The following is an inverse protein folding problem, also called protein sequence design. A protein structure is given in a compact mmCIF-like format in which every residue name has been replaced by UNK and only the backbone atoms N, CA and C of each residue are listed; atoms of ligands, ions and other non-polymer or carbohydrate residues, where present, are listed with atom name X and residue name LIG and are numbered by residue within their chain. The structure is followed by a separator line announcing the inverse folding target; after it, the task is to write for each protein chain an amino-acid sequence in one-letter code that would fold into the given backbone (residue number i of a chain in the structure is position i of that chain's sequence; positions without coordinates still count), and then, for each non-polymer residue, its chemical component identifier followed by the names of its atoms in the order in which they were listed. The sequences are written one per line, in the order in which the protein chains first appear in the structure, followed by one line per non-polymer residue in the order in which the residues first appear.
data_IF_624700725506
#
_entry.id   IF_624700725506
#
_cell.length_a   1.000
_cell.length_b   1.000
_cell.length_c   1.000
_cell.angle_alpha   90.00
_cell.angle_beta   90.00
_cell.angle_gamma   90.00
#
_symmetry.space_group_name_H-M   'P 1'
#
loop_
_entity.id
_entity.type
_entity.pdbx_description
1 polymer ?
#
# COMPACT_ATOMS: atom_id res chain seq x y z
N UNK A 1 2.38 0.62 10.42
CA UNK A 1 1.11 0.59 10.04
C UNK A 1 1.35 1.28 8.00
N UNK A 2 0.97 2.41 8.53
CA UNK A 2 0.75 3.22 7.18
C UNK A 2 1.64 2.83 5.79
N UNK A 3 3.11 2.67 6.54
CA UNK A 3 4.01 2.35 5.73
C UNK A 3 3.91 1.10 4.37
N UNK A 4 3.57 -0.44 5.73
CA UNK A 4 3.05 -1.31 5.38
C UNK A 4 1.64 -1.15 4.40
N UNK A 5 0.55 -0.53 4.65
CA UNK A 5 -0.30 -0.45 3.82
C UNK A 5 0.11 0.31 2.83
N UNK A 6 0.49 1.38 2.66
CA UNK A 6 1.47 1.83 1.13
C UNK A 6 2.18 0.97 0.36
N UNK A 7 2.59 0.01 0.68
CA UNK A 7 3.15 -1.22 0.35
C UNK A 7 1.99 -2.00 -0.34
N UNK A 8 0.97 -2.81 0.61
CA UNK A 8 -0.04 -3.84 0.16
C UNK A 8 -1.07 -2.58 -1.30
N UNK A 9 -1.30 -1.75 -0.63
CA UNK A 9 -2.01 -0.81 -1.80
C UNK A 9 -1.62 -0.09 -2.94
N UNK A 10 -0.35 0.24 -2.85
CA UNK A 10 0.41 0.46 -3.91
C UNK A 10 0.56 -0.28 -4.93
N UNK A 11 0.97 -1.87 -4.76
CA UNK A 11 0.97 -3.10 -5.45
C UNK A 11 -0.34 -3.51 -5.80
N UNK A 12 -1.46 -3.14 -5.41
CA UNK A 12 -3.13 -3.85 -5.70
C UNK A 12 -3.00 -2.92 -6.67
N UNK A 13 -2.77 -1.51 -6.73
CA UNK A 13 -3.15 -0.48 -7.43
C UNK A 13 -2.53 -0.82 -8.82
N UNK A 14 -0.76 -0.69 -8.67
CA UNK A 14 -0.05 -0.39 -9.74
C UNK A 14 -0.13 -1.93 -10.47
N UNK A 15 -0.51 -2.81 -10.04
CA UNK A 15 -0.79 -4.58 -10.48
C UNK A 15 -2.19 -4.84 -11.53
N UNK A 16 -3.16 -3.70 -10.83
CA UNK A 16 -4.90 -3.86 -11.25
C UNK A 16 -4.65 -4.19 -12.99
N UNK A 17 -3.62 -3.80 -13.71
CA UNK A 17 -3.89 -4.05 -15.25
C UNK A 17 -3.34 -5.63 -15.25
N UNK A 18 -2.63 -6.26 -14.67
CA UNK A 18 -2.38 -7.46 -14.63
C UNK A 18 -3.09 -9.20 -13.99
N UNK A 19 -3.22 -8.15 -12.79
CA UNK A 19 -4.30 -9.27 -12.22
C UNK A 19 -5.51 -8.86 -11.63
N UNK A 20 -6.14 -7.80 -12.20
CA UNK A 20 -7.23 -7.49 -12.53
C UNK A 20 -7.91 -7.23 -10.47
N UNK A 21 -9.40 -7.51 -10.40
CA UNK A 21 -9.92 -7.37 -9.39
C UNK A 21 -9.36 -8.77 -7.97
N UNK A 22 -8.62 -9.78 -8.36
CA UNK A 22 -8.58 -11.07 -7.37
C UNK A 22 -7.17 -10.83 -7.27
N UNK A 23 -6.32 -9.93 -8.08
CA UNK A 23 -4.63 -9.15 -7.71
C UNK A 23 -4.98 -8.02 -6.53
N UNK A 24 -6.18 -7.44 -6.66
CA UNK A 24 -6.56 -6.06 -6.01
C UNK A 24 -6.85 -6.56 -4.63
N UNK A 25 -7.85 -7.19 -4.08
CA UNK A 25 -8.12 -8.09 -3.48
C UNK A 25 -7.18 -8.58 -2.53
N UNK A 26 -6.57 -9.42 -3.40
CA UNK A 26 -5.26 -10.10 -2.87
C UNK A 26 -3.74 -9.93 -2.03
N UNK A 27 -3.75 -8.27 -3.02
CA UNK A 27 -2.70 -7.74 -2.14
C UNK A 27 -3.10 -6.83 -1.38
N UNK A 28 -4.66 -6.42 -1.43
CA UNK A 28 -4.68 -4.97 -0.75
C UNK A 28 -5.35 -5.13 0.45
N UNK A 29 -6.15 -6.50 0.64
CA UNK A 29 -6.48 -7.05 1.67
C UNK A 29 -5.40 -8.34 2.69
N UNK A 30 -5.27 -8.88 1.69
CA UNK A 30 -4.15 -10.12 1.82
C UNK A 30 -2.84 -9.69 2.59
N UNK A 31 -1.77 -9.78 1.81
CA UNK A 31 -0.63 -9.37 1.70
C UNK A 31 0.16 -8.93 0.60
N UNK A 32 1.51 -8.00 0.92
CA UNK A 32 2.11 -7.68 -0.25
C UNK A 32 2.97 -8.85 -0.60
N UNK A 33 3.85 -9.46 0.47
CA UNK A 33 4.57 -10.89 0.21
C UNK A 33 4.29 -11.96 -1.46
N UNK A 34 3.30 -11.62 -2.07
CA UNK A 34 2.49 -12.24 -2.93
C UNK A 34 3.60 -11.81 -4.28
N UNK A 35 4.23 -10.22 -4.12
CA UNK A 35 4.89 -9.42 -5.10
C UNK A 35 6.20 -9.78 -4.92
N UNK A 36 6.57 -10.78 -3.78
CA UNK A 36 8.21 -11.37 -3.65
C UNK A 36 8.84 -12.07 -4.86
N UNK A 37 8.21 -12.93 -5.42
CA UNK A 37 8.58 -13.17 -6.42
C UNK A 37 8.92 -12.69 -7.89
N UNK A 38 8.21 -11.36 -8.22
CA UNK A 38 8.07 -10.42 -8.94
C UNK A 38 9.19 -8.86 -8.76
N UNK A 39 9.44 -9.04 -7.58
CA UNK A 39 10.74 -7.76 -7.04
C UNK A 39 12.04 -8.84 -7.57
N UNK A 40 11.98 -10.40 -7.11
CA UNK A 40 13.36 -10.96 -7.25
C UNK A 40 13.81 -10.68 -8.65
N UNK A 41 12.32 -10.58 -9.54
CA UNK A 41 12.90 -10.73 -11.30
C UNK A 41 13.40 -9.69 -11.39
N UNK A 42 12.62 -8.08 -11.29
CA UNK A 42 12.45 -7.02 -11.41
C UNK A 42 12.56 -6.20 -9.91
N UNK A 43 13.17 -5.48 -9.48
CA UNK A 43 13.42 -4.76 -8.29
C UNK A 43 12.85 -3.54 -8.16
N UNK A 44 12.99 -2.33 -9.56
CA UNK A 44 12.29 -1.28 -9.59
C UNK A 44 10.78 -1.16 -9.65
N UNK A 45 10.11 -2.75 -9.71
CA UNK A 45 8.82 -2.63 -9.14
C UNK A 45 8.29 -2.10 -7.63
N UNK A 46 9.19 -2.41 -6.90
CA UNK A 46 9.32 -1.69 -5.85
C UNK A 46 9.12 -0.67 -4.91
N UNK A 47 9.95 0.56 -6.40
CA UNK A 47 10.05 1.92 -6.10
C UNK A 47 8.48 2.50 -6.26
N UNK A 48 7.56 2.64 -7.09
CA UNK A 48 6.17 3.07 -6.42
C UNK A 48 5.56 3.03 -4.65
N UNK A 49 5.41 1.56 -4.17
CA UNK A 49 4.77 1.15 -3.49
C UNK A 49 5.65 2.38 -2.23
N UNK A 50 7.37 1.56 -2.55
CA UNK A 50 8.00 2.31 -1.59
C UNK A 50 8.28 3.87 -1.29
N UNK A 51 7.95 4.38 -2.61
CA UNK A 51 8.03 6.01 -2.32
C UNK A 51 6.66 6.35 -1.32
N UNK A 52 5.33 5.85 -2.14
CA UNK A 52 4.68 6.08 -1.15
C UNK A 52 4.73 5.71 0.25
N UNK A 53 5.23 4.58 0.48
CA UNK A 53 5.20 4.68 2.07
C UNK A 53 6.48 5.68 2.51
N UNK A 54 7.50 5.82 2.11
CA UNK A 54 8.56 7.23 2.32
C UNK A 54 7.80 8.30 2.63
N UNK A 55 6.73 8.87 1.65
CA UNK A 55 6.19 9.97 2.19
C UNK A 55 4.90 10.16 2.81
N UNK A 56 4.65 9.10 3.03
CA UNK A 56 3.50 8.76 3.75
C UNK A 56 3.41 8.80 5.68
N UNK A 57 4.58 8.14 5.33
CA UNK A 57 5.04 7.64 6.89
C UNK A 57 5.19 9.40 7.67
N UNK A 58 5.94 9.93 7.28
CA UNK A 58 6.37 11.42 8.27
C UNK A 58 4.84 12.36 8.15
N UNK A 59 4.36 11.86 6.87
CA UNK A 59 2.24 12.73 7.33
C UNK A 59 1.70 12.24 8.06
N UNK A 60 2.05 10.70 8.22
CA UNK A 60 1.00 10.17 8.86
C UNK A 60 1.60 10.59 10.68
N UNK A 61 2.88 10.40 10.82
CA UNK A 61 3.42 10.31 12.23
C UNK A 61 3.88 12.14 12.56
N UNK A 62 3.82 12.82 11.88
CA UNK A 62 4.10 14.12 12.35
C UNK A 62 2.95 15.25 12.28
N UNK A 63 2.31 15.43 10.98
CA UNK A 63 1.37 15.96 10.90
C UNK A 63 -0.22 15.18 11.53
N UNK A 64 -0.34 14.22 11.09
CA UNK A 64 -1.80 13.70 11.59
C UNK A 64 -1.55 13.02 13.18
N UNK A 65 -0.56 12.91 13.40
CA UNK A 65 -0.20 12.50 15.12
C UNK A 65 -1.26 10.91 15.11
N UNK A 66 -0.79 10.43 14.13
CA UNK A 66 -1.83 8.66 14.08
C UNK A 66 -0.68 7.92 15.06
N UNK A 67 -1.86 6.89 15.64
CA UNK A 67 -1.15 5.90 16.65
C UNK A 67 -1.73 5.04 16.84
N UNK A 68 -1.50 3.78 16.96
CA UNK A 68 -1.51 2.31 16.57
C UNK A 68 -1.00 1.58 18.19
N UNK A 69 -2.22 0.73 18.22
CA UNK A 69 -1.51 -0.55 18.87
C UNK A 69 0.10 -1.06 18.37
N UNK A 70 0.72 -1.71 19.28
CA UNK A 70 1.98 -2.52 19.20
C UNK A 70 1.30 -3.72 17.90
N UNK A 71 1.00 -4.48 18.67
CA UNK A 71 0.10 -6.02 17.53
C UNK A 71 -0.70 -5.24 16.29
N UNK A 72 -0.49 -4.05 15.66
CA UNK A 72 -1.00 -3.68 14.81
C UNK A 72 0.03 -3.05 13.87
N UNK A 73 1.00 -2.24 14.03
CA UNK A 73 2.50 -1.82 13.65
C UNK A 73 2.94 -2.22 12.46
N UNK A 74 2.26 -3.30 12.30
CA UNK A 74 3.03 -4.11 10.97
C UNK A 74 2.39 -5.11 10.31
N UNK A 75 0.91 -4.75 10.59
CA UNK A 75 0.13 -5.73 9.37
C UNK A 75 -0.48 -5.57 7.98
N UNK A 76 -0.44 -3.71 8.17
CA UNK A 76 -0.55 -2.94 6.96
C UNK A 76 -2.17 -2.98 6.45
N UNK A 77 -2.64 -3.35 5.84
CA UNK A 77 -4.07 -3.21 5.35
C UNK A 77 -4.39 -4.97 5.44
N UNK A 78 -3.85 -6.21 6.16
CA UNK A 78 -3.95 -7.31 5.85
C UNK A 78 -5.31 -7.75 6.69
N UNK A 79 -6.14 -7.93 6.58
CA UNK A 79 -7.13 -8.43 7.18
C UNK A 79 -7.90 -7.36 7.61
N UNK A 80 -8.05 -5.96 7.09
CA UNK A 80 -8.04 -4.81 7.75
C UNK A 80 -7.74 -4.62 9.30
N UNK A 81 -6.55 -5.65 9.71
CA UNK A 81 -6.26 -5.31 11.38
C UNK A 81 -4.85 -4.01 11.39
N UNK A 82 -4.68 -3.76 10.98
CA UNK A 82 -3.88 -2.33 11.25
C UNK A 82 -4.85 -1.19 11.64
N UNK A 83 -5.95 -1.29 10.33
CA UNK A 83 -6.83 -0.10 10.67
C UNK A 83 -7.57 -0.36 11.67
N UNK A 84 -8.25 -1.46 12.23
CA UNK A 84 -9.43 -1.66 13.38
C UNK A 84 -8.59 -1.29 14.62
N UNK A 85 -6.99 -1.62 14.47
CA UNK A 85 -5.80 -1.28 15.87
C UNK A 85 -5.67 -0.17 15.80
N UNK A 86 -5.66 1.04 14.53
CA UNK A 86 -5.73 2.28 14.58
C UNK A 86 -7.32 3.00 14.88
N UNK A 87 -8.29 2.49 14.90
CA UNK A 87 -9.16 2.51 15.30
C UNK A 87 -9.69 2.46 17.04
N UNK A 88 -9.23 1.29 17.37
CA UNK A 88 -9.31 1.05 18.61
C UNK A 88 -8.12 1.78 19.34
N UNK A 89 -7.31 2.56 19.19
CA UNK A 89 -6.36 3.32 19.69
C UNK A 89 -6.75 4.63 19.54
N UNK A 90 -6.69 4.98 18.45
CA UNK A 90 -7.22 6.72 18.15
C UNK A 90 -8.56 7.29 18.71
N UNK A 91 -9.72 5.53 18.53
CA UNK A 91 -11.14 6.17 18.72
C UNK A 91 -11.55 5.94 17.20
N UNK A 92 -13.56 6.17 17.35
CA UNK A 92 -14.09 6.37 15.91
C UNK A 92 -14.64 7.78 15.40
N UNK A 93 -13.22 8.32 16.10
CA UNK A 93 -14.13 10.07 15.27
C UNK A 93 -13.73 10.57 14.04
N UNK A 94 -14.44 11.04 13.30
CA UNK A 94 -14.64 11.79 12.15
C UNK A 94 -13.39 11.63 11.50
N UNK A 95 -12.32 12.28 12.49
CA UNK A 95 -11.38 12.66 11.98
C UNK A 95 -9.94 11.72 11.59
N UNK A 96 -10.27 10.53 12.64
CA UNK A 96 -9.36 9.34 12.49
C UNK A 96 -9.91 8.81 11.26
N UNK A 97 -11.41 8.36 10.86
CA UNK A 97 -11.95 8.04 9.36
C UNK A 97 -11.40 8.95 8.91
N UNK A 98 -11.36 9.93 8.42
CA UNK A 98 -10.86 10.69 7.20
C UNK A 98 -8.99 10.06 6.90
N UNK A 99 -8.82 10.64 8.52
CA UNK A 99 -6.78 10.12 8.36
C UNK A 99 -6.50 8.90 7.56
N UNK A 100 -7.78 8.01 8.00
CA UNK A 100 -7.17 6.26 7.48
C UNK A 100 -7.53 6.12 6.14
N UNK A 101 -9.22 6.56 5.70
CA UNK A 101 -9.14 6.78 4.68
C UNK A 101 -8.18 7.94 3.50
N UNK A 102 -7.67 8.36 3.90
CA UNK A 102 -6.88 9.34 3.00
C UNK A 102 -5.37 8.91 3.00
N UNK A 103 -4.73 8.25 3.82
CA UNK A 103 -3.42 7.73 4.25
C UNK A 103 -3.60 6.43 4.11
N UNK A 104 -4.18 5.68 4.37
CA UNK A 104 -4.32 4.22 3.99
C UNK A 104 -4.76 3.48 3.01
N UNK A 105 -5.86 4.72 2.03
CA UNK A 105 -6.23 3.82 1.09
C UNK A 105 -5.75 4.60 -0.12
N UNK A 106 -6.34 5.89 -0.03
CA UNK A 106 -6.51 7.15 -1.44
C UNK A 106 -4.77 7.59 -1.81
N UNK A 107 -4.48 8.12 -0.62
CA UNK A 107 -2.79 8.56 -1.36
C UNK A 107 -1.75 7.55 -1.53
N UNK A 108 -1.59 6.31 -0.83
CA UNK A 108 -0.78 6.11 -1.52
C UNK A 108 -0.95 5.47 -3.11
N UNK A 109 -2.30 4.95 -3.39
CA UNK A 109 -2.97 4.04 -4.19
C UNK A 109 -2.46 5.73 -5.27
N UNK A 110 -2.83 6.72 -5.32
CA UNK A 110 -2.53 7.69 -6.39
C UNK A 110 -1.09 7.53 -6.44
N UNK A 111 -0.04 8.45 -5.63
CA UNK A 111 1.20 7.96 -5.58
C UNK A 111 1.99 7.03 -6.02
N UNK A 112 1.31 6.05 -5.96
CA UNK A 112 1.63 4.69 -6.99
C UNK A 112 1.45 4.46 -7.70
N UNK A 113 0.42 4.81 -8.25
CA UNK A 113 -0.09 4.27 -9.74
C UNK A 113 0.42 5.61 -10.83
N UNK A 114 0.54 6.60 -10.19
CA UNK A 114 0.96 8.11 -11.09
C UNK A 114 2.83 7.28 -10.98
N UNK A 115 3.35 7.23 -10.13
CA UNK A 115 4.91 6.38 -10.16
C UNK A 115 4.85 5.53 -11.14
N UNK A 116 3.80 4.73 -10.82
CA UNK A 116 4.23 3.23 -11.77
C UNK A 116 4.14 3.48 -13.20
N UNK A 117 3.21 4.27 -13.83
CA UNK A 117 2.34 4.65 -14.86
C UNK A 117 3.82 5.70 -15.23
N UNK A 118 4.77 6.43 -14.50
CA UNK A 118 6.31 6.66 -15.24
C UNK A 118 7.10 5.91 -15.36
N UNK A 119 7.06 5.47 -14.59
CA UNK A 119 8.07 3.88 -14.84
C UNK A 119 7.68 2.71 -15.93
N UNK A 120 6.24 2.73 -16.29
CA UNK A 120 6.12 2.02 -17.69
C UNK A 120 6.54 2.96 -18.68
N UNK A 121 6.26 4.13 -18.68
CA UNK A 121 6.51 5.36 -19.58
C UNK A 121 8.05 4.92 -20.24
N UNK A 122 8.67 5.18 -18.82
CA UNK A 122 10.16 4.77 -19.39
C UNK A 122 10.84 3.51 -19.59
N UNK A 123 10.25 2.59 -19.63
CA UNK A 123 10.10 1.07 -19.84
C UNK A 123 10.96 0.52 -18.72
N UNK A 124 10.91 1.12 -17.67
CA UNK A 124 11.70 0.50 -15.96
C UNK A 124 10.59 -0.89 -15.34
N UNK A 125 9.54 -0.41 -16.04
CA UNK A 125 8.47 -1.73 -15.26
C UNK A 125 7.46 -1.99 -16.59
N UNK A 126 7.57 -3.21 -17.00
CA UNK A 126 7.13 -4.05 -18.43
C UNK A 126 5.76 -4.48 -17.78
N UNK A 127 4.84 -4.58 -18.91
CA UNK A 127 3.92 -5.16 -18.50
C UNK A 127 3.83 -6.40 -18.05
N UNK A 128 3.50 -7.47 -17.46
CA UNK A 128 3.23 -8.92 -16.70
C UNK A 128 4.98 -9.17 -15.55
N UNK A 129 5.33 -7.87 -15.75
CA UNK A 129 6.52 -7.76 -14.52
C UNK A 129 5.86 -7.70 -13.16
N UNK A 130 4.72 -7.44 -13.16
CA UNK A 130 3.95 -7.68 -11.69
C UNK A 130 2.81 -8.52 -11.78
N UNK A 131 3.04 -9.31 -12.53
CA UNK A 131 1.65 -10.79 -12.70
C UNK A 131 1.94 -11.81 -11.44
N UNK A 132 0.78 -11.83 -11.18
CA UNK A 132 0.75 -12.74 -10.10
C UNK A 132 0.95 -14.06 -10.47
N UNK A 133 1.45 -15.36 -10.71
CA UNK A 133 1.65 -16.74 -10.99
C UNK A 133 0.67 -17.10 -9.98
N UNK A 134 -0.59 -17.72 -10.04
CA UNK A 134 -1.13 -18.66 -9.11
C UNK A 134 -1.04 -20.50 -8.94
#
# INVERSE_FOLDING_TARGET
TVGCTAQMIGFAVSSYRENGISGLVALGIGTSMLQVPNIVKNPLILIPPTVAGAVLAPLATVVFKMTNEPAGAGMGTSGFVGQLMTFADMGFGTSVWIAVLLLHFIAPAIISLILSEGLRKIGWIKFGDMKIEQ
#
